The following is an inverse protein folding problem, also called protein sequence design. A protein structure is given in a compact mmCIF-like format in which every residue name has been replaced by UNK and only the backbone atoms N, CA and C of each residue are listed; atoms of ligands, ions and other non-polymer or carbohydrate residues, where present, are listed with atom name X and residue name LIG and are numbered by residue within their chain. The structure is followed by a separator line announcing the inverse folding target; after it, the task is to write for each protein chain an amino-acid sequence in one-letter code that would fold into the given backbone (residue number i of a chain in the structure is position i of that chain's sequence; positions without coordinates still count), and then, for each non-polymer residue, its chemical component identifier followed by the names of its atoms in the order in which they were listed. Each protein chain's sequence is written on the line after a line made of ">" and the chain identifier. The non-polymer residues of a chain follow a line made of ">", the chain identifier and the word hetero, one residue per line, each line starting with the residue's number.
data_IF_308423943834
#
_entry.id   IF_308423943834
#
_cell.length_a   1.000
_cell.length_b   1.000
_cell.length_c   1.000
_cell.angle_alpha   90.00
_cell.angle_beta   90.00
_cell.angle_gamma   90.00
#
_symmetry.space_group_name_H-M   'P 1'
#
loop_
_entity.id
_entity.type
_entity.pdbx_description
1 polymer ?
#
# COMPACT_ATOMS: atom_id res chain seq x y z
N UNK A 1 -34.34 58.36 26.49
CA UNK A 1 -33.31 59.42 25.79
C UNK A 1 -32.39 57.83 25.58
N UNK A 2 -31.89 57.56 24.27
CA UNK A 2 -31.28 56.40 23.12
C UNK A 2 -30.40 56.62 23.28
N UNK A 3 -29.21 54.79 23.51
CA UNK A 3 -27.68 54.93 23.54
C UNK A 3 -27.98 53.44 22.27
N UNK A 4 -27.89 53.59 21.50
CA UNK A 4 -27.11 52.17 20.50
C UNK A 4 -26.42 51.78 20.87
N UNK A 5 -26.13 50.22 20.98
CA UNK A 5 -25.30 49.53 20.87
C UNK A 5 -25.30 49.21 19.38
N UNK A 6 -23.51 49.25 19.04
CA UNK A 6 -23.08 48.49 17.27
C UNK A 6 -22.78 47.01 17.99
N UNK A 7 -23.19 46.02 17.64
CA UNK A 7 -22.68 44.69 17.35
C UNK A 7 -21.17 45.13 16.28
N UNK A 8 -20.37 45.02 16.48
CA UNK A 8 -19.03 44.11 15.84
C UNK A 8 -19.18 42.44 15.71
N UNK A 9 -19.37 42.31 14.73
CA UNK A 9 -19.69 41.10 14.35
C UNK A 9 -18.11 40.43 14.13
N UNK A 10 -17.11 39.86 14.90
CA UNK A 10 -15.86 39.50 14.17
C UNK A 10 -16.10 38.34 13.61
N UNK A 11 -15.71 38.57 12.04
CA UNK A 11 -15.71 37.19 11.29
C UNK A 11 -14.55 36.56 11.54
N UNK A 12 -14.81 35.44 12.47
CA UNK A 12 -13.26 35.24 12.63
C UNK A 12 -12.83 34.09 11.26
N UNK A 13 -12.45 34.92 10.47
CA UNK A 13 -10.92 34.07 9.22
C UNK A 13 -10.53 32.73 10.27
N UNK A 14 -11.20 31.80 9.79
CA UNK A 14 -10.40 30.81 10.53
C UNK A 14 -9.38 30.47 9.38
N UNK A 15 -8.46 30.59 10.09
CA UNK A 15 -7.22 29.87 8.86
C UNK A 15 -6.97 28.66 8.91
N UNK A 16 -7.90 28.82 7.12
CA UNK A 16 -7.54 27.24 6.78
C UNK A 16 -5.67 27.21 6.35
N UNK A 17 -5.58 25.75 7.46
CA UNK A 17 -4.47 25.80 7.42
C UNK A 17 -4.03 24.86 5.88
N UNK A 18 -3.44 25.37 5.08
CA UNK A 18 -3.64 24.90 3.70
C UNK A 18 -2.25 23.28 4.09
N UNK A 19 -2.74 22.48 4.72
CA UNK A 19 -2.34 21.39 4.81
C UNK A 19 -1.70 21.02 3.74
N UNK A 20 -0.52 21.10 2.94
CA UNK A 20 0.40 20.45 1.50
C UNK A 20 -0.10 18.70 1.66
N UNK A 21 -0.78 18.33 0.21
CA UNK A 21 -0.92 17.19 -0.28
C UNK A 21 -0.17 15.88 0.79
N UNK A 22 -0.46 15.12 1.50
CA UNK A 22 0.02 14.41 1.95
C UNK A 22 0.59 13.10 0.53
N UNK A 23 -0.05 13.04 -0.48
CA UNK A 23 -0.26 12.39 -1.64
C UNK A 23 1.12 13.12 -2.47
N UNK A 24 1.76 12.45 -3.36
CA UNK A 24 2.42 12.65 -4.54
C UNK A 24 2.66 12.51 -5.53
N UNK A 25 2.03 13.46 -6.83
CA UNK A 25 1.80 13.01 -7.99
C UNK A 25 3.54 12.67 -8.86
N UNK A 26 3.11 11.39 -9.56
CA UNK A 26 4.54 11.16 -10.21
C UNK A 26 4.48 11.73 -11.53
N UNK A 27 4.99 12.42 -12.29
CA UNK A 27 5.04 13.53 -13.71
C UNK A 27 6.07 12.86 -14.50
N UNK A 28 5.92 12.53 -15.64
CA UNK A 28 7.15 12.52 -16.33
C UNK A 28 7.38 14.04 -17.50
N UNK A 29 8.14 14.09 -17.54
CA UNK A 29 8.85 14.91 -18.43
C UNK A 29 8.31 15.22 -19.88
N UNK A 30 8.10 13.70 -20.22
CA UNK A 30 7.54 13.55 -21.73
C UNK A 30 6.67 12.24 -21.69
N UNK A 31 5.73 11.84 -22.44
CA UNK A 31 4.35 11.01 -22.78
C UNK A 31 5.32 10.47 -24.02
N UNK A 32 5.76 8.56 -23.80
CA UNK A 32 6.21 8.55 -24.73
C UNK A 32 4.95 7.58 -25.59
N UNK A 33 3.80 7.13 -24.49
CA UNK A 33 2.64 6.31 -25.42
C UNK A 33 1.47 6.75 -24.58
N UNK A 34 0.66 6.40 -24.83
CA UNK A 34 -1.09 6.47 -24.21
C UNK A 34 -1.36 4.76 -23.73
N UNK A 35 0.02 3.66 -23.79
CA UNK A 35 -0.45 2.44 -23.40
C UNK A 35 -1.07 1.85 -22.21
N UNK A 36 -0.75 2.82 -20.83
CA UNK A 36 -0.91 2.73 -19.46
C UNK A 36 -2.25 4.07 -19.22
N UNK A 37 -2.55 4.89 -20.09
CA UNK A 37 -3.47 6.17 -19.86
C UNK A 37 -4.97 5.38 -19.38
N UNK A 38 -5.47 5.95 -18.24
CA UNK A 38 -6.21 4.97 -17.65
C UNK A 38 -7.23 6.05 -17.64
N UNK A 39 -8.67 6.03 -17.57
CA UNK A 39 -9.58 7.41 -17.09
C UNK A 39 -9.19 8.00 -15.95
N UNK A 40 -9.24 7.00 -14.83
CA UNK A 40 -8.85 7.80 -13.68
C UNK A 40 -7.61 7.69 -13.13
N UNK A 41 -7.39 8.85 -12.23
CA UNK A 41 -6.32 8.22 -11.50
C UNK A 41 -5.60 6.58 -11.20
N UNK A 42 -4.04 6.47 -10.59
CA UNK A 42 -3.71 5.12 -10.05
C UNK A 42 -3.22 6.16 -9.01
N UNK A 43 -3.22 5.01 -8.00
CA UNK A 43 -3.07 5.59 -6.55
C UNK A 43 -2.60 4.15 -5.58
N UNK A 44 -1.13 4.83 -5.53
CA UNK A 44 -0.73 3.82 -4.75
C UNK A 44 -0.51 3.55 -3.05
N UNK A 45 -0.61 2.46 -2.51
CA UNK A 45 -0.78 2.56 -1.20
C UNK A 45 0.79 1.36 -0.78
N UNK A 46 1.33 2.42 -0.33
CA UNK A 46 2.99 1.44 0.23
C UNK A 46 2.65 0.49 1.43
N UNK A 47 3.32 -0.18 1.65
CA UNK A 47 3.24 -1.63 3.15
C UNK A 47 3.42 -1.45 3.96
N UNK A 48 3.93 -1.85 5.25
CA UNK A 48 4.57 -1.90 6.39
C UNK A 48 5.92 -1.44 6.12
N UNK A 49 6.81 -0.55 6.92
CA UNK A 49 7.95 0.28 6.79
C UNK A 49 7.98 1.19 5.71
N UNK A 50 6.75 1.04 4.61
CA UNK A 50 6.89 2.06 3.38
C UNK A 50 6.85 3.36 3.52
N UNK A 51 7.29 3.68 2.42
CA UNK A 51 7.47 5.41 2.17
C UNK A 51 7.25 5.73 0.54
N UNK A 52 7.18 6.81 0.24
CA UNK A 52 7.62 7.37 -1.14
C UNK A 52 9.24 7.59 -1.50
N UNK A 53 9.46 8.05 -1.03
CA UNK A 53 10.78 8.37 -0.84
C UNK A 53 11.50 8.55 0.08
N UNK A 54 12.99 7.86 0.16
CA UNK A 54 14.03 8.38 1.26
C UNK A 54 15.37 8.82 0.86
N UNK A 55 15.89 10.19 1.18
CA UNK A 55 16.61 10.60 0.19
C UNK A 55 15.87 11.97 -0.41
N UNK A 56 16.93 12.26 -1.05
CA UNK A 56 16.83 13.34 -1.95
C UNK A 56 16.50 13.44 -3.37
N UNK A 57 16.47 13.77 -4.21
CA UNK A 57 16.21 13.76 -5.71
C UNK A 57 17.48 12.81 -6.32
N UNK A 58 18.90 13.67 -5.93
CA UNK A 58 19.47 13.26 -6.60
C UNK A 58 20.33 11.70 -6.33
N UNK A 59 19.95 11.15 -4.51
CA UNK A 59 20.58 10.30 -4.08
C UNK A 59 19.25 9.72 -3.19
N UNK A 60 18.27 8.61 -3.83
CA UNK A 60 16.99 8.37 -2.64
C UNK A 60 16.60 7.06 -3.35
N UNK A 61 16.08 6.66 -2.52
CA UNK A 61 15.32 5.28 -3.13
C UNK A 61 13.68 5.14 -3.01
N UNK A 62 13.28 5.17 -3.97
CA UNK A 62 11.58 5.03 -3.78
C UNK A 62 11.17 3.71 -3.46
N UNK A 63 9.79 3.65 -3.26
CA UNK A 63 9.35 2.41 -3.15
C UNK A 63 8.86 1.74 -4.35
N UNK A 64 8.32 2.56 -4.64
CA UNK A 64 8.21 2.05 -6.22
C UNK A 64 8.78 2.28 -7.07
N UNK A 65 10.12 1.66 -6.81
CA UNK A 65 11.10 1.61 -7.92
C UNK A 65 11.36 1.41 -9.52
N UNK A 66 10.82 2.71 -10.23
CA UNK A 66 10.67 2.93 -11.89
C UNK A 66 9.30 2.55 -11.94
N UNK A 67 8.60 2.18 -11.39
CA UNK A 67 6.90 1.66 -11.36
C UNK A 67 6.02 2.95 -11.62
N UNK A 68 6.38 3.73 -10.93
CA UNK A 68 5.24 5.10 -11.29
C UNK A 68 5.85 5.99 -12.42
N UNK A 69 7.35 6.34 -12.62
CA UNK A 69 7.92 6.71 -13.22
C UNK A 69 7.84 6.33 -14.71
N UNK A 70 7.61 4.53 -15.09
CA UNK A 70 7.40 4.06 -15.96
C UNK A 70 5.78 4.61 -16.45
N UNK A 71 4.54 4.23 -15.43
CA UNK A 71 3.14 4.52 -15.40
C UNK A 71 3.42 5.90 -16.41
N UNK A 72 3.70 6.79 -15.11
CA UNK A 72 3.57 8.38 -16.15
C UNK A 72 4.14 8.75 -17.46
N UNK A 73 5.60 7.72 -18.00
CA UNK A 73 5.70 7.96 -19.18
C UNK A 73 5.10 7.31 -20.23
N UNK A 74 3.95 6.45 -20.18
CA UNK A 74 3.04 5.81 -20.56
C UNK A 74 1.44 6.30 -20.48
N UNK A 75 1.43 7.54 -20.33
CA UNK A 75 0.31 8.67 -19.95
C UNK A 75 -0.64 7.73 -18.64
N UNK A 76 -0.05 7.07 -17.91
CA UNK A 76 -1.01 7.00 -16.62
C UNK A 76 -0.96 8.70 -15.47
N UNK A 77 -1.94 8.66 -15.35
CA UNK A 77 -2.17 9.49 -13.82
C UNK A 77 -1.94 9.24 -13.28
N UNK A 78 -0.37 8.82 -12.23
CA UNK A 78 0.24 8.32 -11.02
C UNK A 78 0.41 9.24 -9.62
N UNK A 79 -0.40 8.33 -8.58
CA UNK A 79 0.06 8.88 -6.90
C UNK A 79 0.39 7.97 -5.98
N UNK A 80 1.35 8.35 -5.75
CA UNK A 80 1.92 7.82 -4.55
C UNK A 80 1.22 8.36 -2.92
N UNK A 81 1.00 7.31 -2.10
CA UNK A 81 0.33 8.07 -1.23
C UNK A 81 1.09 7.70 0.35
N UNK A 82 0.79 8.53 1.04
CA UNK A 82 1.82 8.59 2.12
C UNK A 82 0.83 8.19 3.79
N UNK A 83 1.41 7.19 4.17
CA UNK A 83 1.06 6.45 5.40
C UNK A 83 1.73 6.35 6.21
N UNK A 84 0.98 5.73 7.67
CA UNK A 84 1.89 5.74 8.43
C UNK A 84 2.92 4.39 8.27
N UNK A 85 4.20 4.22 8.41
CA UNK A 85 5.04 3.07 7.88
C UNK A 85 4.27 2.37 8.96
N UNK A 86 4.14 2.25 10.32
CA UNK A 86 3.51 1.51 11.24
C UNK A 86 2.01 1.92 12.31
N UNK A 87 1.45 1.47 11.72
CA UNK A 87 0.20 1.91 12.04
C UNK A 87 -1.00 0.51 12.03
N UNK A 88 -1.92 0.53 13.06
CA UNK A 88 -3.21 -0.33 12.29
C UNK A 88 -3.83 -0.16 11.19
N UNK A 89 -4.34 -1.41 10.14
CA UNK A 89 -4.77 -0.88 9.20
C UNK A 89 -6.06 -0.03 8.88
N UNK A 90 -6.69 0.71 9.89
CA UNK A 90 -7.71 1.50 9.76
C UNK A 90 -7.04 3.15 9.83
N UNK A 91 -6.26 2.86 10.65
CA UNK A 91 -5.78 4.31 10.93
C UNK A 91 -5.12 4.85 9.31
N UNK A 92 -4.16 3.72 8.96
CA UNK A 92 -4.05 3.90 7.63
C UNK A 92 -4.78 3.96 6.15
N UNK A 93 -5.91 3.07 6.63
CA UNK A 93 -7.05 3.30 5.74
C UNK A 93 -7.75 4.90 5.98
N UNK A 94 -8.03 5.28 6.95
CA UNK A 94 -8.20 6.82 7.21
C UNK A 94 -7.18 7.67 6.41
N UNK A 95 -6.20 7.36 6.75
CA UNK A 95 -5.57 8.82 5.88
C UNK A 95 -5.12 8.15 4.91
N UNK A 96 -5.42 7.27 4.19
CA UNK A 96 -5.58 6.95 2.21
C UNK A 96 -6.45 7.77 1.79
N UNK A 97 -7.92 7.13 2.65
CA UNK A 97 -9.31 7.79 1.92
C UNK A 97 -9.19 9.44 2.19
N UNK A 98 -8.22 10.15 3.02
CA UNK A 98 -8.49 11.10 3.21
C UNK A 98 -7.26 12.04 1.83
N UNK A 99 -6.17 11.31 1.50
CA UNK A 99 -5.59 11.53 0.21
C UNK A 99 -6.35 11.39 -1.22
N UNK A 100 -7.36 10.34 -1.20
CA UNK A 100 -7.68 9.69 -2.49
C UNK A 100 -8.73 11.49 -2.71
N UNK A 101 -9.45 11.99 -2.03
CA UNK A 101 -10.67 12.60 -1.42
C UNK A 101 -9.76 13.92 -2.21
N UNK A 102 -8.56 14.34 -1.53
CA UNK A 102 -7.80 15.25 -1.88
C UNK A 102 -7.14 15.39 -3.45
N UNK A 103 -6.62 14.26 -3.96
CA UNK A 103 -6.36 13.68 -5.46
C UNK A 103 -7.75 13.90 -6.42
N UNK A 104 -9.06 13.44 -5.82
CA UNK A 104 -10.03 13.57 -6.81
C UNK A 104 -10.32 14.83 -6.93
N UNK A 105 -10.40 15.94 -6.05
CA UNK A 105 -10.30 17.09 -5.83
C UNK A 105 -9.48 17.94 -6.53
N UNK A 106 -8.27 17.65 -6.89
CA UNK A 106 -6.76 18.18 -7.97
C UNK A 106 -7.37 17.96 -9.10
N UNK A 107 -7.61 16.13 -9.45
CA UNK A 107 -7.64 16.11 -10.64
C UNK A 107 -9.15 16.54 -11.65
N UNK A 108 -10.22 16.05 -10.51
CA UNK A 108 -11.32 16.74 -11.00
C UNK A 108 -12.11 15.17 -11.44
N UNK A 109 -11.49 14.13 -10.97
CA UNK A 109 -11.74 12.64 -11.26
C UNK A 109 -13.12 11.84 -9.83
N UNK A 110 -14.01 12.00 -10.81
CA UNK A 110 -15.05 11.17 -9.81
C UNK A 110 -14.64 9.92 -9.15
N UNK A 111 -13.78 8.95 -9.85
CA UNK A 111 -13.23 7.69 -9.56
C UNK A 111 -11.65 7.76 -8.96
N UNK A 112 -11.22 6.50 -8.40
CA UNK A 112 -9.73 6.25 -8.27
C UNK A 112 -9.35 4.91 -8.56
N UNK A 113 -8.45 4.14 -9.72
CA UNK A 113 -7.91 3.11 -9.67
C UNK A 113 -6.96 2.83 -8.38
N UNK A 114 -6.94 1.80 -7.65
CA UNK A 114 -5.97 1.47 -6.11
C UNK A 114 -5.21 0.67 -6.70
N UNK A 115 -3.98 1.11 -6.26
CA UNK A 115 -2.74 -0.30 -6.02
C UNK A 115 -2.03 -0.45 -4.79
N UNK A 116 -2.57 -1.68 -3.99
CA UNK A 116 -1.89 -1.45 -2.41
C UNK A 116 -0.55 -3.06 -2.44
N UNK A 117 0.11 -2.62 -1.75
CA UNK A 117 1.01 -3.92 -1.49
C UNK A 117 1.11 -3.99 0.00
N UNK A 118 1.45 -5.40 0.10
CA UNK A 118 1.46 -5.91 1.57
C UNK A 118 0.22 -5.28 2.45
N UNK A 119 0.57 -4.98 3.33
CA UNK A 119 -0.28 -3.59 4.52
C UNK A 119 -1.05 -2.73 3.75
N UNK A 120 -0.40 -2.30 2.61
CA UNK A 120 -0.75 -1.88 1.75
C UNK A 120 -2.50 -2.05 1.17
N UNK A 121 -2.60 -3.33 1.14
CA UNK A 121 -3.96 -4.25 0.44
C UNK A 121 -4.63 -3.33 1.62
N UNK A 122 -4.77 -3.80 2.72
CA UNK A 122 -5.72 -3.23 4.21
C UNK A 122 -6.34 -1.71 3.51
N UNK A 123 -5.57 -1.12 3.38
CA UNK A 123 -5.93 0.47 3.08
C UNK A 123 -6.77 0.76 1.88
N UNK A 124 -6.75 0.37 0.47
CA UNK A 124 -7.26 0.09 -0.45
C UNK A 124 -8.09 -0.90 -0.70
N UNK A 125 -8.36 -2.14 0.56
CA UNK A 125 -9.92 -2.46 1.18
C UNK A 125 -10.81 -1.34 1.61
N UNK A 126 -9.79 -1.10 2.75
CA UNK A 126 -10.82 -0.17 3.44
C UNK A 126 -11.56 0.86 3.05
N UNK A 127 -10.67 1.48 1.75
CA UNK A 127 -11.50 2.54 0.88
C UNK A 127 -12.26 1.95 0.05
N UNK A 128 -12.21 1.00 -0.67
CA UNK A 128 -13.02 0.56 -1.30
C UNK A 128 -14.56 0.05 -0.08
N UNK A 129 -14.14 -0.43 0.75
CA UNK A 129 -15.89 -0.19 1.69
C UNK A 129 -16.06 1.20 2.29
N UNK A 130 -15.63 1.71 2.65
CA UNK A 130 -15.92 3.07 2.99
C UNK A 130 -16.13 4.27 2.00
N UNK A 131 -15.95 4.22 0.49
CA UNK A 131 -16.20 5.18 -0.17
C UNK A 131 -16.60 4.55 -1.21
N UNK A 132 -16.73 3.58 -1.56
CA UNK A 132 -17.16 2.30 -2.65
C UNK A 132 -17.68 2.78 -4.25
N UNK A 133 -17.94 4.18 -3.64
CA UNK A 133 -18.30 4.95 -5.32
C UNK A 133 -17.67 5.83 -5.28
N UNK A 134 -16.37 5.77 -5.46
CA UNK A 134 -15.09 6.55 -5.65
C UNK A 134 -13.76 5.72 -6.26
N UNK A 135 -14.60 4.25 -5.95
CA UNK A 135 -13.23 3.04 -6.22
C UNK A 135 -13.79 2.74 -7.48
N UNK A 136 -12.60 2.65 -8.53
CA UNK A 136 -13.49 2.31 -10.22
C UNK A 136 -12.60 0.49 -10.18
N UNK A 137 -11.30 0.63 -9.40
CA UNK A 137 -10.46 -0.34 -9.52
C UNK A 137 -9.90 -0.47 -8.04
N UNK A 138 -9.76 -1.70 -7.65
CA UNK A 138 -8.80 -2.24 -6.85
C UNK A 138 -8.03 -3.47 -6.65
N UNK A 139 -6.05 -3.32 -7.01
CA UNK A 139 -5.03 -4.32 -7.11
C UNK A 139 -4.48 -4.24 -5.59
N UNK A 140 -4.32 -5.61 -5.64
CA UNK A 140 -3.85 -6.23 -4.08
C UNK A 140 -2.30 -7.06 -4.36
N UNK A 141 -1.23 -6.45 -4.19
CA UNK A 141 0.12 -6.99 -4.29
C UNK A 141 0.46 -7.30 -3.57
N UNK A 142 0.98 -8.66 -3.42
CA UNK A 142 1.24 -9.50 -2.17
C UNK A 142 0.83 -8.81 -1.01
N UNK A 143 -0.47 -8.58 -0.89
CA UNK A 143 -1.39 -8.43 -0.06
C UNK A 143 -2.04 -9.32 1.05
N UNK A 144 -1.55 -9.40 2.51
CA UNK A 144 -1.95 -9.84 3.46
C UNK A 144 -3.30 -10.17 4.00
N UNK A 145 -3.91 -10.36 2.49
CA UNK A 145 -5.47 -10.65 2.56
C UNK A 145 -6.23 -11.13 3.80
N UNK A 146 -5.49 -12.32 3.95
CA UNK A 146 -5.79 -13.60 5.23
C UNK A 146 -4.73 -13.24 6.28
N UNK A 147 -4.48 -12.59 6.16
CA UNK A 147 -2.93 -12.43 7.08
C UNK A 147 -1.69 -13.18 6.92
N UNK A 148 -0.95 -12.90 7.62
CA UNK A 148 0.48 -13.38 7.34
C UNK A 148 1.14 -14.30 9.20
N UNK A 149 1.39 -15.52 8.72
CA UNK A 149 1.95 -16.39 10.16
C UNK A 149 3.40 -15.70 10.54
N UNK A 150 4.00 -15.18 9.66
CA UNK A 150 5.41 -14.40 9.98
C UNK A 150 4.73 -13.20 11.30
N UNK A 151 3.82 -12.41 11.23
CA UNK A 151 3.07 -11.26 11.78
C UNK A 151 2.46 -12.35 13.04
N UNK A 152 1.93 -13.27 12.75
CA UNK A 152 1.24 -13.77 14.39
C UNK A 152 2.05 -14.65 15.38
N UNK A 153 3.28 -15.13 14.62
CA UNK A 153 4.31 -15.62 15.63
C UNK A 153 5.15 -14.56 15.84
N UNK A 154 5.69 -13.67 15.06
CA UNK A 154 6.42 -12.38 15.95
C UNK A 154 5.40 -11.45 17.14
N UNK A 155 4.51 -11.32 16.99
CA UNK A 155 3.86 -11.03 18.04
C UNK A 155 3.37 -12.21 18.99
N UNK A 156 3.40 -13.47 19.08
CA UNK A 156 2.97 -14.44 20.36
C UNK A 156 4.45 -14.46 20.99
N UNK A 157 5.83 -14.39 20.07
CA UNK A 157 6.78 -14.68 20.80
C UNK A 157 7.11 -12.74 21.48
N UNK A 158 6.90 -11.73 21.28
CA UNK A 158 6.84 -10.71 21.65
C UNK A 158 6.32 -10.69 23.10
N UNK A 159 4.72 -11.21 23.57
CA UNK A 159 3.59 -11.26 24.18
C UNK A 159 4.75 -12.53 25.41
N UNK A 160 4.87 -13.38 24.69
CA UNK A 160 5.40 -14.56 25.67
C UNK A 160 6.56 -14.34 26.20
N UNK A 161 7.65 -13.69 25.65
CA UNK A 161 8.99 -12.72 26.01
C UNK A 161 8.57 -11.64 26.61
N UNK A 162 7.42 -11.13 27.27
CA UNK A 162 7.14 -9.79 27.75
C UNK A 162 8.18 -8.35 26.91
N UNK A 163 8.26 -8.47 25.99
CA UNK A 163 9.15 -7.08 24.97
C UNK A 163 8.17 -6.97 23.79
N UNK A 164 6.91 -6.90 23.96
CA UNK A 164 6.14 -6.36 23.30
C UNK A 164 6.33 -4.55 23.54
N UNK A 165 6.10 -4.05 24.63
CA UNK A 165 6.10 -2.53 24.81
C UNK A 165 7.47 -2.06 24.29
N UNK A 166 9.12 -2.70 24.78
CA UNK A 166 10.20 -2.36 23.98
C UNK A 166 10.23 -2.24 22.63
N UNK A 167 9.43 -3.39 21.56
CA UNK A 167 9.57 -4.00 20.54
C UNK A 167 8.57 -2.36 19.96
N UNK A 168 7.30 -2.39 20.31
CA UNK A 168 6.47 -1.03 20.00
C UNK A 168 7.52 0.21 19.81
N UNK A 169 8.14 0.88 21.23
CA UNK A 169 8.87 1.67 20.98
C UNK A 169 9.82 1.90 19.95
N UNK A 170 11.00 0.87 20.26
CA UNK A 170 11.32 0.56 19.18
C UNK A 170 11.41 1.17 17.80
N UNK A 171 10.42 -0.05 17.30
CA UNK A 171 10.16 -0.09 16.07
C UNK A 171 9.17 1.57 15.33
N UNK A 172 8.42 1.92 16.67
CA UNK A 172 7.48 2.89 16.53
C UNK A 172 9.01 4.50 16.51
N UNK A 173 9.60 4.45 16.74
CA UNK A 173 10.79 5.25 16.74
C UNK A 173 11.85 5.35 15.66
N UNK A 174 11.61 4.11 14.91
CA UNK A 174 12.03 3.61 13.36
C UNK A 174 11.27 4.22 12.94
N UNK A 175 9.75 3.86 12.37
CA UNK A 175 8.83 4.97 11.59
C UNK A 175 9.06 6.53 11.82
N UNK A 176 9.29 6.71 12.81
CA UNK A 176 9.96 8.49 12.89
C UNK A 176 11.12 8.40 12.03
N UNK A 177 12.31 7.75 12.41
CA UNK A 177 13.39 8.08 11.26
C UNK A 177 12.93 7.86 9.59
N UNK A 178 11.99 7.01 9.38
CA UNK A 178 11.83 6.98 8.06
C UNK A 178 10.74 8.02 7.38
N UNK A 179 10.22 8.93 8.36
CA UNK A 179 9.73 9.77 8.35
C UNK A 179 10.44 10.98 8.03
N UNK A 180 11.15 11.16 8.76
CA UNK A 180 12.10 11.88 8.58
C UNK A 180 13.09 11.70 7.28
N UNK A 181 13.56 11.02 7.13
CA UNK A 181 14.47 10.57 5.95
C UNK A 181 13.43 11.12 4.48
N UNK A 182 12.12 11.08 4.68
CA UNK A 182 11.30 11.76 3.61
C UNK A 182 11.37 12.99 3.46
N UNK A 183 11.97 13.49 4.41
CA UNK A 183 11.72 15.27 4.75
C UNK A 183 10.84 15.75 5.42
N UNK A 184 10.08 15.24 5.76
CA UNK A 184 9.06 15.57 6.99
C UNK A 184 9.63 15.49 8.42
N UNK A 185 7.89 16.40 8.84
CA UNK A 185 8.08 15.85 10.61
C UNK A 185 8.08 14.79 11.44
N UNK A 186 8.78 14.05 11.91
CA UNK A 186 9.08 12.72 12.05
C UNK A 186 7.81 12.36 13.37
N UNK A 187 7.06 13.59 13.54
CA UNK A 187 5.91 13.09 14.12
C UNK A 187 4.22 13.50 13.50
N UNK A 188 4.61 13.60 12.09
CA UNK A 188 3.08 13.86 10.99
C UNK A 188 2.51 12.68 10.76
N UNK A 189 2.99 11.50 11.59
CA UNK A 189 2.04 10.65 11.33
C UNK A 189 2.32 9.72 12.81
N UNK A 190 1.01 9.42 13.41
CA UNK A 190 1.29 7.96 14.43
C UNK A 190 2.10 7.18 14.20
N UNK A 191 2.81 6.15 14.66
CA UNK A 191 2.97 5.32 14.70
C UNK A 191 2.79 4.04 16.14
N UNK A 192 2.53 2.60 15.54
CA UNK A 192 2.26 1.79 16.81
C UNK A 192 2.61 0.51 15.73
N UNK A 193 3.63 -0.13 16.13
CA UNK A 193 4.55 -0.88 15.70
C UNK A 193 3.62 -2.33 16.03
N UNK A 194 2.68 -2.10 17.02
CA UNK A 194 2.00 -3.67 17.78
C UNK A 194 0.79 -3.45 17.19
N UNK A 195 0.30 -2.68 16.70
CA UNK A 195 -0.89 -2.45 16.31
C UNK A 195 -0.67 -2.70 14.13
N UNK A 196 0.60 -2.58 13.93
CA UNK A 196 0.89 -2.55 12.67
C UNK A 196 0.78 -4.37 12.69
N UNK A 197 1.65 -5.21 13.42
CA UNK A 197 1.89 -6.39 13.51
C UNK A 197 0.05 -7.39 13.58
N UNK A 198 -0.38 -6.46 14.71
CA UNK A 198 -1.84 -7.10 14.76
C UNK A 198 -2.42 -7.18 13.58
N UNK A 199 -2.13 -6.16 12.73
CA UNK A 199 -3.40 -5.75 12.05
C UNK A 199 -2.86 -6.52 10.08
N UNK A 200 -1.45 -6.96 10.46
CA UNK A 200 -1.13 -8.17 9.30
C UNK A 200 -1.32 -9.19 10.04
N UNK A 201 -1.37 -9.88 10.99
CA UNK A 201 -1.71 -10.92 11.60
C UNK A 201 -2.68 -11.60 11.04
N UNK A 202 -2.72 -12.97 11.37
CA UNK A 202 -4.18 -14.13 11.19
C UNK A 202 -5.28 -13.67 11.13
N UNK A 203 -5.14 -13.60 12.62
CA UNK A 203 -6.14 -13.71 14.23
C UNK A 203 -6.91 -12.01 13.41
N UNK A 204 -5.71 -10.75 13.24
CA UNK A 204 -5.94 -9.81 13.19
C UNK A 204 -6.68 -9.38 12.59
N UNK A 205 -6.08 -9.55 10.60
CA UNK A 205 -6.97 -9.69 9.34
C UNK A 205 -8.34 -10.78 9.62
N UNK A 206 -8.39 -11.34 10.39
CA UNK A 206 -9.62 -11.82 10.31
C UNK A 206 -10.62 -11.37 10.87
N UNK A 207 -10.26 -10.31 11.85
CA UNK A 207 -10.77 -9.31 12.07
C UNK A 207 -11.44 -8.41 10.88
N UNK A 208 -10.14 -7.72 10.74
CA UNK A 208 -10.68 -6.86 9.35
C UNK A 208 -11.49 -6.97 8.75
N UNK A 209 -11.16 -8.37 8.38
CA UNK A 209 -12.37 -9.62 7.05
C UNK A 209 -13.89 -9.48 7.24
N UNK A 210 -14.18 -9.39 8.66
CA UNK A 210 -15.54 -9.30 8.70
C UNK A 210 -15.97 -8.10 8.76
N UNK A 211 -15.45 -6.69 8.53
CA UNK A 211 -16.08 -5.72 8.26
C UNK A 211 -15.58 -5.23 6.64
N UNK A 212 -14.77 -5.88 6.05
CA UNK A 212 -14.13 -5.48 4.89
C UNK A 212 -14.09 -6.69 4.03
N UNK A 213 -15.61 -7.05 3.78
CA UNK A 213 -15.48 -8.84 3.02
C UNK A 213 -15.23 -8.65 1.10
N UNK A 214 -15.43 -7.23 0.60
CA UNK A 214 -15.32 -7.36 -0.67
C UNK A 214 -14.07 -7.67 -1.21
N UNK A 215 -14.30 -8.75 -2.34
CA UNK A 215 -12.99 -9.79 -3.30
C UNK A 215 -12.67 -10.49 -2.41
N UNK A 216 -12.74 -11.09 -1.01
CA UNK A 216 -12.38 -12.35 -0.34
C UNK A 216 -12.66 -13.35 -1.48
N UNK A 217 -11.59 -14.45 -1.29
CA UNK A 217 -11.98 -15.57 -1.59
C UNK A 217 -13.10 -16.27 -0.44
N UNK A 218 -13.89 -16.99 -0.91
CA UNK A 218 -14.54 -17.98 -0.33
C UNK A 218 -14.26 -19.25 0.19
N UNK A 219 -13.04 -19.84 0.04
CA UNK A 219 -12.64 -20.55 0.28
C UNK A 219 -10.90 -20.10 0.54
N UNK A 220 -10.07 -21.02 1.26
CA UNK A 220 -8.81 -20.98 1.94
C UNK A 220 -7.41 -20.42 0.82
N UNK A 221 -7.78 -20.67 -0.07
CA UNK A 221 -7.13 -20.74 -1.68
C UNK A 221 -7.48 -20.52 -2.71
N UNK A 222 -8.82 -20.34 -3.05
CA UNK A 222 -9.76 -19.86 -4.08
C UNK A 222 -9.44 -18.66 -4.99
N UNK A 223 -10.03 -17.88 -5.41
CA UNK A 223 -10.36 -16.80 -6.23
C UNK A 223 -11.13 -16.06 -5.58
N UNK A 224 -11.06 -14.73 -5.37
CA UNK A 224 -12.53 -13.82 -5.07
C UNK A 224 -13.12 -13.57 -6.15
N UNK A 225 -14.22 -12.77 -6.01
CA UNK A 225 -15.08 -12.12 -7.22
C UNK A 225 -14.50 -11.13 -7.67
N UNK A 226 -14.20 -11.40 -9.12
CA UNK A 226 -13.58 -10.27 -10.23
C UNK A 226 -14.36 -8.87 -10.34
N UNK A 227 -15.73 -8.94 -9.47
CA UNK A 227 -16.18 -7.64 -10.19
C UNK A 227 -17.38 -7.93 -8.68
N UNK A 228 -17.55 -6.72 -7.64
CA UNK A 228 -18.54 -6.28 -7.11
C UNK A 228 -18.59 -4.74 -6.26
N UNK A 229 -19.75 -4.64 -6.30
CA UNK A 229 -20.26 -3.31 -5.98
C UNK A 229 -19.52 -2.10 -7.16
N UNK A 230 -19.72 -2.62 -8.38
CA UNK A 230 -19.35 -2.04 -9.66
C UNK A 230 -17.64 -1.80 -9.67
N UNK A 231 -16.82 -2.09 -8.90
CA UNK A 231 -15.38 -2.09 -8.16
C UNK A 231 -15.03 -3.57 -9.25
N UNK A 232 -14.13 -2.77 -9.94
CA UNK A 232 -13.15 -4.61 -10.68
C UNK A 232 -11.69 -4.69 -9.66
N UNK A 233 -11.75 -6.24 -9.21
CA UNK A 233 -11.10 -6.30 -8.12
C UNK A 233 -9.81 -7.47 -8.95
N UNK A 234 -8.78 -7.27 -8.15
CA UNK A 234 -7.51 -7.70 -8.92
C UNK A 234 -6.64 -8.29 -7.88
N UNK A 235 -5.84 -9.45 -8.04
CA UNK A 235 -4.69 -9.29 -6.78
C UNK A 235 -3.54 -9.99 -7.68
N UNK A 236 -2.11 -10.10 -7.63
CA UNK A 236 -1.03 -10.90 -7.99
C UNK A 236 0.25 -11.32 -6.87
N UNK A 237 1.19 -12.21 -7.01
CA UNK A 237 2.07 -12.09 -5.94
C UNK A 237 2.99 -13.21 -6.66
N UNK A 238 4.15 -12.74 -5.80
CA UNK A 238 5.05 -14.03 -5.93
C UNK A 238 5.12 -14.91 -5.15
N UNK A 239 5.98 -16.09 -5.34
CA UNK A 239 6.18 -17.29 -4.52
C UNK A 239 7.84 -18.02 -4.03
N UNK A 240 8.19 -16.98 -4.27
CA UNK A 240 9.90 -17.35 -4.25
C UNK A 240 11.17 -16.81 -3.13
N UNK A 241 11.14 -16.86 -2.04
CA UNK A 241 11.77 -15.80 -0.98
C UNK A 241 13.55 -15.41 -1.46
N UNK A 242 14.02 -16.91 -2.09
CA UNK A 242 14.92 -16.17 -2.65
C UNK A 242 15.13 -15.97 -4.12
N UNK A 243 15.42 -15.20 -4.63
CA UNK A 243 15.59 -14.51 -6.42
C UNK A 243 16.94 -14.36 -6.20
N UNK A 244 17.89 -13.86 -5.80
CA UNK A 244 19.02 -13.39 -6.38
C UNK A 244 19.99 -13.50 -5.44
N UNK A 245 20.62 -14.04 -5.10
CA UNK A 245 22.09 -14.67 -3.93
C UNK A 245 22.96 -12.84 -3.93
N UNK A 246 22.57 -11.93 -4.38
CA UNK A 246 23.55 -10.76 -4.38
C UNK A 246 22.24 -9.44 -4.21
N UNK A 247 21.06 -9.94 -3.78
CA UNK A 247 19.96 -9.25 -3.25
C UNK A 247 20.03 -9.19 -1.84
N UNK A 248 20.63 -8.16 -1.35
CA UNK A 248 20.38 -8.11 0.02
C UNK A 248 19.10 -8.18 0.77
N UNK A 249 18.48 -8.78 0.46
CA UNK A 249 16.48 -8.72 0.72
C UNK A 249 16.14 -10.07 1.06
N UNK A 250 16.69 -10.36 -0.15
CA UNK A 250 16.50 -12.08 -0.55
C UNK A 250 17.03 -12.61 1.34
N UNK A 251 18.33 -12.25 1.82
CA UNK A 251 18.31 -12.87 2.84
C UNK A 251 17.73 -12.60 4.08
N UNK A 252 16.61 -11.62 3.87
CA UNK A 252 15.28 -11.26 4.81
C UNK A 252 14.37 -12.08 4.63
N UNK A 253 14.32 -12.21 3.87
CA UNK A 253 13.35 -12.93 2.65
C UNK A 253 13.10 -14.33 3.26
N UNK A 254 14.53 -14.77 2.90
CA UNK A 254 14.99 -16.45 3.42
C UNK A 254 14.96 -16.74 4.79
N UNK A 255 14.95 -15.46 5.85
CA UNK A 255 15.08 -16.03 7.32
C UNK A 255 13.77 -15.85 7.62
N UNK A 256 13.03 -15.07 7.18
CA UNK A 256 11.33 -14.87 7.90
C UNK A 256 10.48 -16.49 7.22
N UNK A 257 11.36 -16.43 5.57
CA UNK A 257 10.46 -18.13 5.28
C UNK A 257 11.13 -18.79 6.31
N UNK A 258 12.27 -19.07 6.73
CA UNK A 258 12.51 -20.54 7.56
C UNK A 258 12.17 -20.29 8.92
N UNK A 259 11.73 -19.46 9.65
CA UNK A 259 11.24 -19.01 10.81
C UNK A 259 10.01 -19.13 10.86
N UNK A 260 8.87 -18.90 9.83
CA UNK A 260 7.49 -18.45 10.06
C UNK A 260 6.78 -19.44 8.49
N UNK A 261 7.10 -18.62 7.34
CA UNK A 261 6.19 -18.17 6.44
C UNK A 261 5.89 -19.17 5.62
N UNK A 262 6.96 -20.32 6.43
CA UNK A 262 7.09 -21.99 5.08
C UNK A 262 5.98 -23.14 5.83
N UNK A 263 5.34 -22.24 7.21
CA UNK A 263 4.34 -22.56 7.93
C UNK A 263 2.93 -23.43 6.87
N UNK A 264 3.02 -21.83 6.33
CA UNK A 264 1.78 -21.29 5.42
C UNK A 264 2.13 -21.81 4.03
N UNK A 265 2.94 -22.62 3.40
CA UNK A 265 3.01 -23.13 2.31
C UNK A 265 4.12 -22.26 1.25
N UNK A 266 3.89 -22.19 -0.20
CA UNK A 266 4.08 -21.35 -1.10
C UNK A 266 3.89 -19.66 -0.75
N UNK A 267 5.29 -18.77 -0.47
CA UNK A 267 5.82 -17.70 -0.14
C UNK A 267 6.23 -16.47 -0.38
N UNK A 268 6.39 -15.45 -0.68
CA UNK A 268 7.47 -14.58 -1.14
C UNK A 268 8.90 -14.19 -0.05
N UNK A 269 8.12 -14.83 0.89
CA UNK A 269 9.46 -14.53 2.48
C UNK A 269 8.31 -14.03 3.10
N UNK A 270 6.94 -13.64 3.27
CA UNK A 270 6.15 -12.77 4.32
C UNK A 270 4.74 -13.03 4.01
N UNK A 271 4.58 -13.00 3.24
CA UNK A 271 3.15 -13.42 2.71
C UNK A 271 2.65 -14.63 1.85
N UNK A 272 1.95 -15.58 2.21
CA UNK A 272 2.01 -16.88 1.90
C UNK A 272 0.60 -16.71 0.21
N UNK A 273 1.00 -17.19 -0.61
CA UNK A 273 0.18 -17.31 -2.04
C UNK A 273 -1.23 -17.45 -1.48
N UNK A 274 -1.64 -18.30 -1.11
CA UNK A 274 -2.77 -18.15 -0.93
C UNK A 274 -3.55 -16.91 0.25
N UNK A 275 -2.93 -16.36 0.84
CA UNK A 275 -3.29 -15.06 1.45
C UNK A 275 -3.76 -14.30 0.84
N UNK A 276 -2.51 -14.06 -0.37
CA UNK A 276 -2.52 -13.16 -1.43
C UNK A 276 -3.53 -12.70 -2.21
N UNK A 277 -3.94 -13.60 -2.60
CA UNK A 277 -5.71 -14.12 -3.31
C UNK A 277 -6.99 -12.94 -2.93
N UNK A 278 -7.20 -12.32 -3.78
CA UNK A 278 -8.05 -11.61 -3.86
C UNK A 278 -8.84 -10.63 -5.11
N UNK A 279 -10.33 -10.84 -5.09
CA UNK A 279 -10.78 -10.72 -6.36
C UNK A 279 -10.21 -11.57 -7.90
N UNK A 280 -10.03 -11.13 -8.92
CA UNK A 280 -9.45 -11.99 -9.96
C UNK A 280 -7.85 -12.04 -9.71
N UNK A 281 -6.73 -13.17 -9.53
CA UNK A 281 -6.06 -13.56 -9.54
C UNK A 281 -5.18 -13.62 -10.91
N UNK A 282 -4.61 -12.27 -11.06
CA UNK A 282 -3.72 -12.04 -12.48
C UNK A 282 -2.64 -13.41 -12.39
N UNK A 283 -2.02 -13.36 -11.70
CA UNK A 283 -0.78 -14.25 -11.43
C UNK A 283 -0.61 -14.64 -9.78
N UNK A 284 -0.01 -15.68 -9.82
CA UNK A 284 0.29 -15.87 -8.35
C UNK A 284 1.83 -16.87 -8.20
N UNK A 285 2.16 -17.28 -9.01
CA UNK A 285 3.58 -17.81 -9.28
C UNK A 285 4.75 -16.68 -9.66
N UNK A 286 4.68 -15.58 -9.63
CA UNK A 286 5.65 -15.18 -10.40
C UNK A 286 6.94 -14.91 -9.42
N UNK A 287 8.56 -15.81 -9.85
CA UNK A 287 9.63 -15.60 -9.42
C UNK A 287 10.21 -14.57 -8.86
N UNK A 288 9.64 -13.66 -7.57
CA UNK A 288 9.37 -12.97 -7.03
C UNK A 288 9.34 -13.08 -5.59
N UNK A 289 10.31 -12.37 -4.78
CA UNK A 289 10.21 -11.87 -3.35
C UNK A 289 9.39 -11.03 -2.93
N UNK A 290 8.72 -11.19 -1.85
CA UNK A 290 8.16 -9.67 -1.28
C UNK A 290 8.77 -8.00 -1.79
N UNK A 291 9.95 -8.07 -1.92
CA UNK A 291 10.64 -6.93 -2.41
C UNK A 291 10.41 -6.48 -3.77
N UNK A 292 10.80 -7.54 -4.40
CA UNK A 292 10.99 -7.79 -6.20
C UNK A 292 9.31 -7.20 -6.88
N UNK A 293 8.60 -7.51 -5.83
CA UNK A 293 7.11 -7.13 -5.81
C UNK A 293 6.75 -5.79 -6.54
N UNK A 294 7.60 -4.71 -5.66
CA UNK A 294 7.66 -3.33 -6.19
C UNK A 294 8.35 -2.58 -6.35
N UNK A 295 9.72 -3.69 -6.94
CA UNK A 295 10.67 -3.44 -7.61
C UNK A 295 11.77 -2.56 -6.92
N UNK A 296 11.70 -2.99 -5.36
CA UNK A 296 12.44 -2.08 -4.15
C UNK A 296 14.34 -2.70 -4.54
N UNK A 297 14.80 -2.21 -3.95
CA UNK A 297 16.28 -2.10 -4.24
C UNK A 297 16.67 -2.19 -5.37
N UNK A 298 16.41 -0.63 -5.96
CA UNK A 298 17.26 -0.25 -6.82
C UNK A 298 16.68 -1.35 -7.92
N UNK A 299 15.64 -2.19 -8.03
CA UNK A 299 15.44 -3.04 -8.92
C UNK A 299 16.26 -4.65 -9.01
N UNK A 300 16.80 -4.97 -8.20
CA UNK A 300 17.54 -6.33 -8.22
C UNK A 300 16.48 -7.47 -8.08
N UNK A 301 16.43 -8.12 -8.57
CA UNK A 301 15.65 -9.01 -8.54
C UNK A 301 16.28 -10.68 -9.19
N UNK A 302 15.99 -11.59 -9.35
CA UNK A 302 16.06 -12.74 -10.31
C UNK A 302 16.28 -12.82 -11.70
N UNK A 303 17.01 -12.72 -12.24
CA UNK A 303 18.06 -12.72 -13.33
C UNK A 303 17.14 -12.69 -14.72
N UNK A 304 16.03 -14.30 -14.67
CA UNK A 304 15.06 -14.35 -15.30
C UNK A 304 13.72 -13.88 -14.93
N UNK A 305 13.35 -13.51 -14.01
CA UNK A 305 12.36 -13.16 -13.31
C UNK A 305 11.66 -11.57 -14.38
N UNK A 306 10.35 -11.91 -14.45
CA UNK A 306 9.65 -10.87 -15.06
C UNK A 306 9.71 -9.87 -14.64
N UNK A 307 9.73 -8.55 -15.35
CA UNK A 307 9.91 -7.87 -14.74
C UNK A 307 8.79 -7.24 -14.20
N UNK A 308 8.88 -6.46 -12.86
CA UNK A 308 7.71 -6.01 -11.72
C UNK A 308 7.05 -5.08 -12.73
N UNK A 309 7.97 -3.94 -13.44
CA UNK A 309 7.75 -2.62 -13.71
C UNK A 309 6.43 -2.93 -15.25
N UNK A 310 6.96 -3.58 -15.76
CA UNK A 310 6.15 -4.16 -17.27
C UNK A 310 4.67 -4.89 -16.75
N UNK A 311 4.88 -5.57 -15.33
CA UNK A 311 3.36 -6.01 -14.50
C UNK A 311 2.96 -5.01 -14.70
N UNK A 312 3.06 -3.85 -13.92
CA UNK A 312 2.16 -2.87 -13.33
C UNK A 312 1.43 -2.13 -15.06
N UNK A 313 2.21 -1.58 -15.89
CA UNK A 313 2.13 -0.80 -16.89
C UNK A 313 0.79 -1.90 -17.65
N UNK A 314 1.33 -3.24 -17.57
CA UNK A 314 0.48 -4.49 -18.07
C UNK A 314 -1.05 -4.00 -17.43
N UNK A 315 -1.17 -3.88 -16.21
CA UNK A 315 -2.55 -3.83 -15.24
C UNK A 315 -3.02 -2.50 -15.78
N UNK A 316 -1.93 -1.50 -15.99
CA UNK A 316 -2.67 0.04 -16.04
C UNK A 316 -3.68 -0.19 -17.40
N UNK A 317 -3.06 -0.91 -18.96
CA UNK A 317 -3.69 -1.13 -19.65
C UNK A 317 -4.71 -1.67 -19.77
N UNK A 318 -4.73 -3.36 -18.74
CA UNK A 318 -6.00 -3.68 -18.60
C UNK A 318 -7.20 -2.26 -17.70
N UNK A 319 -7.19 -2.02 -17.23
CA UNK A 319 -7.73 -1.04 -16.47
C UNK A 319 -8.41 0.17 -17.93
N UNK A 320 -7.44 0.72 -18.57
CA UNK A 320 -7.49 1.42 -19.73
C UNK A 320 -8.82 0.61 -20.83
N UNK A 321 -8.63 -0.94 -20.89
CA UNK A 321 -9.41 -1.35 -22.18
C UNK A 321 -10.59 -1.76 -21.55
N UNK A 322 -11.15 -1.61 -19.93
CA UNK A 322 -12.14 -1.79 -19.33
C UNK A 322 -12.96 -0.29 -18.95
N UNK A 323 -12.09 0.93 -19.99
CA UNK A 323 -12.86 2.20 -19.85
C UNK A 323 -12.82 2.57 -18.32
N UNK A 324 -11.64 2.74 -17.56
CA UNK A 324 -11.20 2.75 -16.20
C UNK A 324 -9.97 3.73 -16.04
#
# INVERSE_FOLDING_TARGET
>A
MFILAGLISALGMGSMSTHASQAQQIKSNFVQSDYAKTKYPIVFAHGMVGFIRLGTESLGMDYWYQILPDLARNGANTWAARMSPFNSAEIRGEQYVQQLQEIMAITGADKVNLIGHSHGAHAVRYAAGVIPEHIASVMTVAGANKGTVVASDALKVANATGTSELLNVLISNFGKVIMWAQGLNANAFPHDAMAAGLSTSVEGTAVFNQKFTIGLPKTACGEGAYKENGILLYSMTGNKPLTNPLDPGDSVMVLLDKLSAYKAGKNDGIVPVCSAHFGKTIRDDYPWNHLDEVNLLLGIKGIFAPDPVASYRQHANRLKLQGL
#
